data_IF_376231598360
#
_entry.id   IF_376231598360
#
_cell.length_a   1.000
_cell.length_b   1.000
_cell.length_c   1.000
_cell.angle_alpha   90.00
_cell.angle_beta   90.00
_cell.angle_gamma   90.00
#
_symmetry.space_group_name_H-M   'P 1'
#
loop_
_entity.id
_entity.type
_entity.pdbx_description
1 polymer ?
#
# COMPACT_ATOMS: atom_id res chain seq x y z
N UNK A 1 16.64 1.17 -24.42
CA UNK A 1 16.76 1.43 -23.08
C UNK A 1 15.86 3.22 -23.24
N UNK A 2 15.28 3.94 -23.40
CA UNK A 2 15.18 5.56 -23.15
C UNK A 2 15.43 5.79 -22.32
N UNK A 3 16.35 7.19 -22.14
CA UNK A 3 16.68 8.23 -21.59
C UNK A 3 15.66 9.16 -21.11
N UNK A 4 14.97 9.19 -19.96
CA UNK A 4 13.85 10.86 -19.41
C UNK A 4 14.71 11.58 -18.73
N UNK A 5 14.48 12.96 -18.99
CA UNK A 5 14.49 13.89 -18.05
C UNK A 5 13.88 14.80 -17.72
N UNK A 6 13.54 14.67 -16.18
CA UNK A 6 12.40 15.40 -15.81
C UNK A 6 12.87 16.44 -14.93
N UNK A 7 11.30 17.44 -14.62
CA UNK A 7 11.91 18.89 -13.41
C UNK A 7 10.79 18.12 -12.55
N UNK A 8 11.25 18.91 -11.10
CA UNK A 8 10.50 18.92 -9.73
C UNK A 8 8.91 18.77 -10.09
N UNK A 9 8.48 18.15 -9.15
CA UNK A 9 7.64 17.54 -9.16
C UNK A 9 6.34 17.80 -11.11
N UNK A 10 7.18 17.13 -11.89
CA UNK A 10 6.94 16.29 -12.43
C UNK A 10 6.09 14.36 -12.41
N UNK A 11 4.78 14.43 -12.62
CA UNK A 11 4.60 13.16 -12.90
C UNK A 11 4.56 12.29 -13.68
N UNK A 12 5.57 11.41 -13.37
CA UNK A 12 6.06 10.03 -14.26
C UNK A 12 5.16 9.48 -14.59
N UNK A 13 4.23 9.14 -13.71
CA UNK A 13 2.97 8.41 -13.89
C UNK A 13 1.75 8.57 -12.58
N UNK A 14 0.96 8.26 -13.02
CA UNK A 14 -0.35 8.29 -11.85
C UNK A 14 -0.93 6.63 -11.92
N UNK A 15 -1.49 6.49 -10.35
CA UNK A 15 -2.13 5.14 -10.05
C UNK A 15 -3.35 4.78 -11.10
N UNK A 16 -3.57 3.38 -11.21
CA UNK A 16 -4.57 3.18 -12.03
C UNK A 16 -3.99 3.15 -13.49
N UNK A 17 -2.63 4.06 -13.85
CA UNK A 17 -2.23 3.74 -15.67
C UNK A 17 -2.45 2.49 -15.70
N UNK A 18 -1.97 2.20 -16.79
CA UNK A 18 -1.82 1.21 -17.41
C UNK A 18 -0.25 1.01 -18.57
N UNK A 19 0.51 1.08 -18.20
CA UNK A 19 2.36 1.02 -18.66
C UNK A 19 2.74 -0.02 -18.50
N UNK A 20 4.09 -0.57 -19.83
CA UNK A 20 4.67 -2.08 -20.20
C UNK A 20 6.09 -2.10 -19.80
N UNK A 21 6.15 -0.23 -18.92
CA UNK A 21 7.46 -0.47 -18.75
C UNK A 21 7.75 0.05 -17.13
N UNK A 22 9.18 -0.70 -16.35
CA UNK A 22 9.58 0.34 -15.25
C UNK A 22 10.62 1.19 -15.51
N UNK A 23 11.03 2.14 -14.69
CA UNK A 23 12.04 3.37 -14.33
C UNK A 23 13.16 2.76 -13.55
N UNK A 24 14.45 2.64 -13.84
CA UNK A 24 15.89 2.83 -12.82
C UNK A 24 15.86 4.25 -12.61
N UNK A 25 15.99 4.85 -11.56
CA UNK A 25 16.90 6.41 -11.67
C UNK A 25 18.33 6.87 -11.70
N UNK A 26 18.96 7.13 -12.82
CA UNK A 26 19.88 7.20 -13.00
C UNK A 26 20.83 8.18 -12.55
N UNK A 27 19.85 9.30 -11.91
CA UNK A 27 20.36 10.55 -11.82
C UNK A 27 18.82 11.35 -10.79
N UNK A 28 19.18 12.10 -9.17
CA UNK A 28 17.98 12.75 -8.29
C UNK A 28 16.86 11.62 -7.97
N UNK A 29 16.14 11.59 -7.32
CA UNK A 29 15.22 11.21 -6.33
C UNK A 29 13.33 11.40 -7.00
N UNK A 30 12.88 10.40 -6.80
CA UNK A 30 11.63 10.05 -6.59
C UNK A 30 10.58 9.52 -5.66
N UNK A 31 9.82 10.75 -5.64
CA UNK A 31 8.63 10.73 -4.65
C UNK A 31 7.06 8.90 -5.09
N UNK A 32 7.23 8.61 -4.23
CA UNK A 32 5.78 8.07 -4.64
C UNK A 32 4.47 8.12 -3.62
N UNK A 33 3.92 8.47 -3.92
CA UNK A 33 2.61 8.41 -3.29
C UNK A 33 1.26 7.86 -3.78
N UNK A 34 -0.03 7.78 -2.76
CA UNK A 34 -0.94 7.28 -2.61
C UNK A 34 -1.75 8.37 -2.38
N UNK A 35 -3.11 8.38 -3.50
CA UNK A 35 -4.08 9.46 -3.25
C UNK A 35 -3.51 10.68 -4.17
N UNK A 36 -2.26 10.80 -5.17
CA UNK A 36 -1.66 11.91 -5.40
C UNK A 36 -2.88 12.60 -5.83
N UNK A 37 -2.73 14.20 -5.10
CA UNK A 37 -3.64 14.77 -5.50
C UNK A 37 -5.09 15.14 -4.83
N UNK A 38 -5.35 14.40 -3.93
CA UNK A 38 -6.68 13.96 -3.45
C UNK A 38 -6.42 14.62 -1.60
N UNK A 39 -7.71 14.42 -1.09
CA UNK A 39 -7.38 14.74 0.35
C UNK A 39 -6.57 14.12 1.03
N UNK A 40 -6.58 12.40 0.89
CA UNK A 40 -6.05 10.95 1.58
C UNK A 40 -4.50 11.18 0.53
N UNK A 41 -4.15 12.43 0.00
CA UNK A 41 -2.56 12.10 0.07
C UNK A 41 -2.09 11.54 0.78
N UNK A 42 -0.88 11.07 0.29
CA UNK A 42 -0.16 10.33 1.47
C UNK A 42 1.57 10.14 0.41
N UNK A 43 2.56 10.83 0.85
CA UNK A 43 3.94 10.32 0.89
C UNK A 43 4.07 8.92 1.05
N UNK A 44 4.37 7.86 0.21
CA UNK A 44 4.96 6.89 0.87
C UNK A 44 6.55 6.47 1.00
N UNK A 45 7.05 6.88 -0.25
CA UNK A 45 8.60 6.80 -0.11
C UNK A 45 9.05 7.21 -1.01
N UNK A 46 10.47 7.84 -0.75
CA UNK A 46 11.20 8.53 -1.70
C UNK A 46 12.30 7.68 -2.08
N UNK A 47 12.66 7.72 -3.35
CA UNK A 47 13.39 6.63 -4.04
C UNK A 47 14.67 7.51 -4.76
N UNK A 48 15.69 6.66 -4.93
CA UNK A 48 17.15 7.41 -5.38
C UNK A 48 17.49 6.44 -6.21
N UNK A 49 18.60 7.74 -6.09
CA UNK A 49 19.82 7.02 -7.66
C UNK A 49 20.37 5.63 -7.25
N UNK A 50 20.14 4.52 -8.33
CA UNK A 50 20.04 3.27 -8.31
C UNK A 50 19.19 2.28 -7.75
N UNK A 51 18.19 2.71 -7.68
CA UNK A 51 16.51 2.51 -6.81
C UNK A 51 15.53 2.50 -8.52
N UNK A 52 14.74 1.37 -8.95
CA UNK A 52 13.55 1.10 -9.68
C UNK A 52 12.74 1.08 -9.00
N UNK A 53 11.77 1.16 -10.37
CA UNK A 53 10.54 1.40 -9.38
C UNK A 53 9.36 1.48 -10.97
N UNK A 54 7.82 0.87 -10.46
CA UNK A 54 7.38 0.73 -11.81
C UNK A 54 7.25 -0.82 -12.03
N UNK A 55 7.85 -1.66 -11.71
CA UNK A 55 8.25 -2.83 -11.97
C UNK A 55 7.07 -4.03 -11.61
N UNK A 56 6.08 -3.51 -10.36
CA UNK A 56 4.88 -4.44 -9.93
C UNK A 56 3.95 -4.60 -11.68
N UNK A 57 3.47 -3.13 -11.79
CA UNK A 57 2.52 -3.13 -12.61
C UNK A 57 3.23 -3.47 -13.68
N UNK A 58 4.48 -3.80 -14.04
CA UNK A 58 5.25 -4.37 -15.71
C UNK A 58 5.19 -5.75 -15.24
N UNK A 59 5.68 -6.27 -14.52
CA UNK A 59 5.85 -7.65 -14.81
C UNK A 59 4.39 -8.91 -14.04
N UNK A 60 3.53 -7.73 -13.54
CA UNK A 60 1.81 -8.25 -13.17
C UNK A 60 1.45 -8.15 -14.29
N UNK A 61 1.40 -7.34 -14.99
CA UNK A 61 0.82 -6.55 -16.21
C UNK A 61 -0.56 -6.13 -15.36
N UNK A 62 -0.64 -5.50 -14.33
CA UNK A 62 -1.54 -4.70 -13.78
C UNK A 62 -1.32 -2.90 -14.10
N UNK A 63 -2.87 -2.55 -13.00
CA UNK A 63 -2.49 -0.72 -13.14
C UNK A 63 -1.40 -0.51 -12.49
N UNK A 64 -0.80 0.57 -12.21
CA UNK A 64 -0.21 1.25 -11.42
C UNK A 64 -0.47 1.26 -9.66
N UNK A 65 -0.35 1.00 -8.79
CA UNK A 65 -0.79 0.92 -7.31
C UNK A 65 -0.49 2.09 -6.64
N UNK A 66 0.32 3.39 -7.34
CA UNK A 66 0.82 4.43 -7.30
C UNK A 66 1.13 5.69 -7.63
N UNK A 67 0.99 7.00 -7.42
CA UNK A 67 1.64 8.26 -8.11
C UNK A 67 3.24 8.16 -8.10
N UNK A 68 4.27 7.93 -9.14
CA UNK A 68 5.09 8.70 -9.17
C UNK A 68 5.91 10.12 -9.87
N UNK A 69 6.78 10.81 -8.52
CA UNK A 69 6.54 12.31 -8.97
C UNK A 69 8.20 12.53 -9.21
N UNK A 70 8.60 13.19 -9.80
CA UNK A 70 9.97 14.04 -9.75
C UNK A 70 10.19 14.63 -8.42
N UNK A 71 11.06 14.67 -7.63
CA UNK A 71 11.56 15.19 -6.30
C UNK A 71 12.49 16.14 -6.07
N UNK A 72 13.15 16.18 -7.33
CA UNK A 72 14.22 17.21 -7.61
C UNK A 72 14.14 18.09 -9.09
N UNK A 73 15.10 19.11 -9.03
CA UNK A 73 15.24 20.05 -10.05
C UNK A 73 15.58 18.84 -11.43
N UNK A 74 16.17 18.06 -11.22
CA UNK A 74 16.72 17.14 -12.15
C UNK A 74 16.82 15.82 -11.76
N UNK A 75 16.17 15.40 -12.79
CA UNK A 75 15.71 13.58 -12.25
C UNK A 75 16.05 12.87 -13.69
N UNK A 76 17.27 12.10 -13.68
CA UNK A 76 17.13 11.64 -15.11
C UNK A 76 16.52 9.72 -14.97
N UNK A 77 15.87 8.93 -15.80
CA UNK A 77 15.22 8.07 -15.14
C UNK A 77 15.85 7.03 -16.97
N UNK A 78 16.06 5.96 -16.50
CA UNK A 78 15.86 5.18 -17.72
C UNK A 78 15.04 4.20 -17.63
N UNK A 79 14.43 4.28 -18.76
CA UNK A 79 13.00 3.35 -19.10
C UNK A 79 13.25 1.96 -19.82
N UNK A 80 13.18 0.86 -19.06
CA UNK A 80 12.59 -0.37 -19.44
C UNK A 80 11.67 -1.13 -19.82
N UNK A 81 11.31 -1.55 -20.84
CA UNK A 81 10.23 -2.51 -21.65
C UNK A 81 10.14 -3.72 -21.13
N UNK A 82 9.00 -4.41 -21.00
CA UNK A 82 8.80 -5.69 -20.75
C UNK A 82 9.84 -6.73 -21.44
N UNK A 83 9.83 -6.19 -22.97
CA UNK A 83 10.52 -6.87 -23.57
C UNK A 83 12.10 -6.54 -23.48
N UNK A 84 12.92 -5.72 -23.12
CA UNK A 84 14.21 -5.33 -22.72
C UNK A 84 14.62 -5.85 -21.35
N UNK A 85 13.33 -6.17 -20.38
CA UNK A 85 13.64 -6.62 -19.00
C UNK A 85 14.18 -7.46 -18.87
N UNK A 86 13.99 -8.82 -19.72
CA UNK A 86 15.49 -9.61 -19.46
C UNK A 86 16.62 -9.44 -20.09
N UNK A 87 16.94 -8.53 -21.26
CA UNK A 87 18.40 -8.47 -21.28
C UNK A 87 18.88 -7.36 -20.09
N UNK A 88 18.03 -6.79 -19.74
CA UNK A 88 18.49 -5.13 -18.88
C UNK A 88 18.70 -6.09 -17.62
N UNK A 89 18.70 -7.12 -17.07
CA UNK A 89 18.66 -8.21 -15.93
C UNK A 89 19.70 -8.85 -16.08
N UNK A 90 20.03 -9.63 -17.57
CA UNK A 90 21.24 -10.05 -17.87
C UNK A 90 22.71 -9.47 -17.82
N UNK A 91 22.54 -7.99 -18.36
CA UNK A 91 23.40 -7.04 -18.81
C UNK A 91 23.69 -6.61 -17.16
N UNK A 92 22.58 -6.50 -16.23
CA UNK A 92 22.54 -5.77 -14.85
C UNK A 92 22.53 -6.43 -13.87
N UNK A 93 23.43 -7.97 -13.76
CA UNK A 93 23.04 -8.71 -12.69
C UNK A 93 22.85 -8.59 -11.06
N UNK A 94 23.73 -7.19 -10.75
CA UNK A 94 23.56 -6.21 -9.83
C UNK A 94 22.30 -6.14 -9.33
N UNK A 95 21.87 -5.57 -10.32
CA UNK A 95 20.24 -4.99 -9.95
C UNK A 95 18.92 -5.66 -9.46
N UNK A 96 19.33 -7.33 -9.54
CA UNK A 96 18.57 -8.16 -9.37
C UNK A 96 17.80 -8.44 -8.27
N UNK A 97 19.18 -8.24 -7.14
CA UNK A 97 18.89 -8.11 -5.76
C UNK A 97 18.29 -7.05 -4.94
N UNK A 98 18.85 -5.71 -5.81
CA UNK A 98 17.79 -4.40 -5.21
C UNK A 98 16.96 -5.02 -5.55
N UNK A 99 16.05 -4.95 -6.27
CA UNK A 99 14.61 -5.17 -7.21
C UNK A 99 13.93 -6.58 -6.42
N UNK A 100 14.03 -7.68 -5.94
CA UNK A 100 14.00 -8.80 -5.68
C UNK A 100 13.42 -7.92 -3.82
N UNK A 101 14.07 -7.10 -3.40
CA UNK A 101 14.37 -6.79 -1.93
C UNK A 101 13.32 -5.97 -1.95
N UNK A 102 13.48 -4.83 -3.26
CA UNK A 102 12.10 -3.81 -2.87
C UNK A 102 10.60 -4.43 -2.84
N UNK A 103 10.55 -5.80 -3.97
CA UNK A 103 9.41 -6.46 -4.32
C UNK A 103 9.38 -6.81 -2.71
N UNK A 104 10.05 -8.35 -2.05
CA UNK A 104 9.88 -8.17 -0.63
C UNK A 104 9.37 -7.85 0.64
N UNK A 105 10.45 -5.96 0.70
CA UNK A 105 9.79 -4.99 1.53
C UNK A 105 8.72 -5.14 1.39
N UNK A 106 8.20 -4.55 -0.30
CA UNK A 106 6.51 -3.99 0.35
C UNK A 106 5.49 -5.12 -0.39
N UNK A 107 5.72 -6.58 -0.16
CA UNK A 107 5.05 -7.76 0.54
C UNK A 107 5.01 -7.41 2.30
N UNK A 108 6.26 -7.35 2.52
CA UNK A 108 5.95 -7.38 4.26
C UNK A 108 5.27 -6.34 4.61
N UNK A 109 4.99 -5.43 4.06
CA UNK A 109 4.57 -4.30 4.83
C UNK A 109 3.14 -4.22 4.36
N UNK A 110 2.67 -5.01 3.40
CA UNK A 110 1.06 -4.95 3.17
C UNK A 110 0.91 -5.94 4.15
N UNK A 111 1.56 -7.21 3.91
CA UNK A 111 1.28 -8.42 5.31
C UNK A 111 1.22 -7.84 6.55
N UNK A 112 2.03 -6.84 7.44
CA UNK A 112 1.72 -6.22 8.03
C UNK A 112 0.77 -5.59 8.57
N UNK A 113 0.54 -4.43 7.30
CA UNK A 113 -0.85 -3.39 7.61
C UNK A 113 -2.08 -4.56 7.34
N UNK A 114 -2.13 -5.87 6.78
CA UNK A 114 -3.33 -6.20 6.98
C UNK A 114 -3.21 -7.09 8.64
N UNK A 115 -2.59 -7.71 8.67
CA UNK A 115 -2.29 -8.07 9.86
C UNK A 115 -2.83 -7.27 11.12
N UNK A 116 -2.27 -6.10 10.89
CA UNK A 116 -2.81 -4.74 11.79
C UNK A 116 -4.62 -4.54 12.50
N UNK A 117 -4.89 -4.48 10.18
CA UNK A 117 -6.67 -4.53 10.38
C UNK A 117 -6.67 -5.84 10.82
N UNK A 118 -6.80 -6.57 10.55
CA UNK A 118 -7.80 -7.60 11.21
C UNK A 118 -7.37 -8.00 12.59
N UNK A 119 -6.43 -7.61 13.30
CA UNK A 119 -6.46 -7.88 14.91
C UNK A 119 -7.22 -6.49 15.44
N UNK A 120 -7.20 -5.32 14.62
CA UNK A 120 -8.18 -4.23 15.19
C UNK A 120 -9.78 -4.51 14.92
N UNK A 121 -10.14 -4.68 13.98
CA UNK A 121 -11.20 -5.86 13.55
C UNK A 121 -11.68 -6.77 14.74
N UNK A 122 -11.02 -7.27 14.61
CA UNK A 122 -11.39 -8.28 16.19
C UNK A 122 -11.45 -8.07 17.52
N UNK A 123 -10.81 -6.85 17.62
CA UNK A 123 -11.46 -6.40 18.90
C UNK A 123 -12.05 -5.36 18.88
N UNK A 124 -12.38 -4.92 17.97
CA UNK A 124 -13.69 -3.96 17.92
C UNK A 124 -15.03 -4.83 17.80
N UNK A 125 -15.10 -6.44 17.25
CA UNK A 125 -15.65 -7.33 17.09
C UNK A 125 -15.81 -7.98 18.20
N UNK A 126 -15.03 -7.95 19.42
CA UNK A 126 -14.90 -8.83 20.84
C UNK A 126 -15.48 -7.78 21.63
N UNK A 127 -15.54 -6.40 21.48
CA UNK A 127 -15.83 -5.29 22.27
C UNK A 127 -17.46 -5.44 21.88
N UNK A 128 -18.09 -5.91 20.68
CA UNK A 128 -19.69 -5.63 20.12
C UNK A 128 -20.31 -7.17 20.72
N UNK A 129 -19.76 -8.02 21.05
CA UNK A 129 -20.16 -8.95 21.92
C UNK A 129 -20.27 -9.26 22.76
N UNK A 130 -19.58 -8.69 23.48
CA UNK A 130 -19.09 -7.95 25.09
C UNK A 130 -20.13 -7.42 25.51
N UNK A 131 -20.52 -6.32 24.73
CA UNK A 131 -21.75 -5.44 24.74
C UNK A 131 -22.89 -5.79 24.63
N UNK A 132 -23.50 -6.64 23.86
CA UNK A 132 -24.48 -7.45 23.57
C UNK A 132 -24.65 -8.05 24.68
N UNK A 133 -23.63 -9.20 24.72
CA UNK A 133 -23.50 -10.29 26.29
C UNK A 133 -24.22 -9.58 27.83
N UNK A 134 -23.49 -8.01 27.65
CA UNK A 134 -23.68 -7.56 28.92
C UNK A 134 -25.47 -6.43 29.23
N UNK A 135 -25.57 -6.59 27.84
CA UNK A 135 -27.13 -5.94 27.73
C UNK A 135 -28.03 -7.06 27.76
N UNK A 136 -28.01 -8.49 27.55
CA UNK A 136 -28.64 -9.87 27.36
C UNK A 136 -28.66 -9.63 29.00
N UNK A 137 -27.33 -9.67 29.60
CA UNK A 137 -27.58 -10.00 31.07
C UNK A 137 -28.60 -9.34 32.31
N UNK A 138 -28.49 -8.21 31.82
CA UNK A 138 -28.85 -7.25 32.31
C UNK A 138 -30.81 -7.45 32.12
N UNK A 139 -31.03 -7.55 30.93
CA UNK A 139 -32.80 -7.81 30.64
C UNK A 139 -32.74 -9.18 31.05
N UNK A 140 -32.41 -10.06 31.07
CA UNK A 140 -32.84 -11.33 31.85
C UNK A 140 -32.65 -11.40 33.92
N UNK A 141 -31.82 -10.14 33.68
CA UNK A 141 -31.87 -10.05 35.49
C UNK A 141 -33.02 -9.14 36.31
N UNK A 142 -33.56 -8.02 34.98
CA UNK A 142 -34.16 -6.96 35.65
C UNK A 142 -35.99 -8.19 35.05
N UNK A 143 -35.58 -8.92 34.19
CA UNK A 143 -36.80 -9.88 33.85
C UNK A 143 -37.20 -11.25 35.00
N UNK A 144 -36.35 -11.34 35.49
CA UNK A 144 -36.20 -11.72 37.14
C UNK A 144 -36.39 -11.16 38.08
N UNK A 145 -35.93 -10.30 38.40
CA UNK A 145 -36.67 -9.22 39.33
C UNK A 145 -38.42 -8.70 39.32
N UNK A 146 -38.68 -8.46 38.34
CA UNK A 146 -40.08 -8.32 38.03
C UNK A 146 -41.24 -9.59 37.97
N UNK A 147 -40.59 -10.54 37.70
CA UNK A 147 -41.67 -11.70 37.98
C UNK A 147 -41.00 -11.89 39.46
N UNK A 148 -40.76 -11.95 40.38
CA UNK A 148 -40.37 -12.23 41.80
C UNK A 148 -41.22 -11.09 42.58
N UNK A 149 -41.53 -9.80 41.99
CA UNK A 149 -42.38 -8.88 42.47
C UNK A 149 -43.64 -8.67 42.34
N UNK A 150 -43.79 -9.84 41.08
CA UNK A 150 -45.84 -9.73 40.71
C UNK A 150 -46.18 -11.51 41.67
N UNK A 151 -44.86 -11.87 41.54
CA UNK A 151 -45.46 -13.44 42.98
C UNK A 151 -45.84 -13.21 44.45
N UNK A 152 -45.23 -11.76 44.36
CA UNK A 152 -45.09 -11.05 46.02
C UNK A 152 -47.10 -10.82 46.00
N UNK A 153 -47.41 -10.18 45.06
CA UNK A 153 -48.68 -9.29 45.16
C UNK A 153 -50.22 -10.45 44.74
N UNK A 154 -49.45 -11.57 44.58
CA UNK A 154 -51.10 -12.40 44.88
C UNK A 154 -50.87 -13.44 45.56
#
# INVERSE_FOLDING_TARGET
MERKELRLNEVIFKDGMYQKWMYNICEGSVDIYSGYGTSDEKKLITLTKGQSFGEIGMIALMPRTATAVAAEETVVLEQISNEEFEDYLMNHAENIQPIMSSVSRRIRELTDDLSMITKMTNEVLDKEENEKATANGLTEFIGGLLGKLKSKKA
#
